data_IF_258256285985
#
_entry.id   IF_258256285985
#
_cell.length_a   1.000
_cell.length_b   1.000
_cell.length_c   1.000
_cell.angle_alpha   90.00
_cell.angle_beta   90.00
_cell.angle_gamma   90.00
#
_symmetry.space_group_name_H-M   'P 1'
#
loop_
_entity.id
_entity.type
_entity.pdbx_description
1 polymer ?
#
# COMPACT_ATOMS: atom_id res chain seq x y z
N UNK A 1 -33.69 -66.11 -25.70
CA UNK A 1 -32.55 -65.35 -25.34
C UNK A 1 -33.55 -63.81 -25.33
N UNK A 2 -33.14 -62.85 -24.02
CA UNK A 2 -32.81 -61.89 -23.71
C UNK A 2 -33.10 -61.58 -22.22
N UNK A 3 -31.92 -61.35 -21.93
CA UNK A 3 -31.60 -61.15 -20.49
C UNK A 3 -31.49 -59.78 -19.77
N UNK A 4 -32.59 -59.14 -19.40
CA UNK A 4 -32.51 -57.57 -19.09
C UNK A 4 -31.50 -57.31 -17.74
N UNK A 5 -30.10 -56.69 -18.31
CA UNK A 5 -29.32 -55.77 -17.37
C UNK A 5 -30.17 -54.73 -16.94
N UNK A 6 -29.77 -54.87 -15.44
CA UNK A 6 -29.90 -53.70 -14.68
C UNK A 6 -28.85 -53.17 -13.96
N UNK A 7 -28.93 -51.76 -14.86
CA UNK A 7 -27.67 -50.86 -14.65
C UNK A 7 -27.85 -50.60 -13.26
N UNK A 8 -27.14 -50.33 -12.20
CA UNK A 8 -26.59 -50.02 -11.15
C UNK A 8 -26.46 -48.39 -11.59
N UNK A 9 -27.02 -47.29 -11.25
CA UNK A 9 -26.80 -45.92 -10.68
C UNK A 9 -25.79 -45.67 -9.92
N UNK A 10 -24.41 -45.50 -9.84
CA UNK A 10 -23.94 -45.44 -8.58
C UNK A 10 -24.06 -43.62 -8.51
N UNK A 11 -24.71 -42.85 -7.35
CA UNK A 11 -24.39 -41.46 -7.32
C UNK A 11 -22.90 -41.45 -6.59
N UNK A 12 -22.54 -40.86 -7.10
CA UNK A 12 -20.68 -39.97 -6.36
C UNK A 12 -21.47 -38.90 -5.95
N UNK A 13 -22.02 -39.07 -4.49
CA UNK A 13 -21.66 -37.15 -3.89
C UNK A 13 -20.15 -36.62 -3.74
N UNK A 14 -19.90 -36.21 -4.35
CA UNK A 14 -19.24 -35.02 -4.96
C UNK A 14 -19.36 -34.56 -3.19
N UNK A 15 -18.31 -34.38 -2.46
CA UNK A 15 -17.96 -34.05 -1.64
C UNK A 15 -17.35 -32.85 -1.77
N UNK A 16 -17.82 -31.60 -1.95
CA UNK A 16 -17.18 -30.35 -2.23
C UNK A 16 -16.68 -30.17 -0.84
N UNK A 17 -15.15 -30.26 -0.22
CA UNK A 17 -14.62 -29.64 0.33
C UNK A 17 -14.97 -28.00 0.04
N UNK A 18 -15.89 -27.41 0.88
CA UNK A 18 -15.85 -26.21 1.51
C UNK A 18 -14.15 -25.77 2.14
N UNK A 19 -13.30 -25.48 1.19
CA UNK A 19 -11.92 -24.95 1.83
C UNK A 19 -12.40 -24.07 2.96
N UNK A 20 -13.02 -23.62 3.92
CA UNK A 20 -12.71 -22.54 5.01
C UNK A 20 -12.02 -21.26 4.34
N UNK A 21 -12.64 -20.44 4.03
CA UNK A 21 -12.13 -19.74 3.35
C UNK A 21 -11.47 -19.14 4.61
N UNK A 22 -9.97 -19.36 4.54
CA UNK A 22 -8.95 -18.79 6.31
C UNK A 22 -8.92 -17.87 6.00
N UNK A 23 -8.83 -16.54 5.01
CA UNK A 23 -9.26 -15.16 4.86
C UNK A 23 -10.61 -14.68 4.40
N UNK A 24 -11.00 -13.52 5.41
CA UNK A 24 -11.95 -12.89 4.29
C UNK A 24 -11.83 -11.38 4.76
N UNK A 25 -12.62 -10.69 4.27
CA UNK A 25 -12.04 -9.01 4.11
C UNK A 25 -12.62 -8.85 5.59
N UNK A 26 -14.20 -8.84 6.24
CA UNK A 26 -13.74 -9.12 7.69
C UNK A 26 -12.99 -9.40 8.13
N UNK A 27 -12.34 -10.25 8.43
CA UNK A 27 -11.25 -10.97 9.29
C UNK A 27 -10.62 -10.16 9.36
N UNK A 28 -9.81 -9.45 7.88
CA UNK A 28 -8.84 -8.47 7.68
C UNK A 28 -9.05 -6.99 7.86
N UNK A 29 -10.50 -6.81 8.08
CA UNK A 29 -11.24 -5.54 8.33
C UNK A 29 -10.76 -5.91 10.13
N UNK A 30 -11.07 -6.60 10.73
CA UNK A 30 -11.65 -6.87 12.15
C UNK A 30 -9.75 -6.79 12.54
N UNK A 31 -8.70 -6.87 12.06
CA UNK A 31 -7.54 -7.04 11.98
C UNK A 31 -6.75 -5.98 12.17
N UNK A 32 -7.17 -4.98 10.84
CA UNK A 32 -6.76 -3.33 11.11
C UNK A 32 -7.76 -2.45 12.00
N UNK A 33 -8.52 -3.10 12.26
CA UNK A 33 -9.29 -2.34 13.76
C UNK A 33 -8.75 -2.41 14.77
N UNK A 34 -8.28 -3.81 15.09
CA UNK A 34 -7.31 -4.09 16.35
C UNK A 34 -6.28 -3.03 16.38
N UNK A 35 -5.70 -2.93 15.22
CA UNK A 35 -4.10 -2.15 15.00
C UNK A 35 -4.33 -0.64 15.38
N UNK A 36 -5.26 -0.18 14.40
CA UNK A 36 -6.17 1.28 15.01
C UNK A 36 -6.13 1.45 16.17
N UNK A 37 -7.01 0.66 16.63
CA UNK A 37 -7.15 0.54 18.33
C UNK A 37 -5.81 1.23 19.24
N UNK A 38 -4.81 -0.06 18.76
CA UNK A 38 -3.64 -0.15 19.59
C UNK A 38 -3.09 0.76 19.23
N UNK A 39 -2.63 1.32 18.09
CA UNK A 39 -1.72 2.48 17.58
C UNK A 39 -2.48 4.07 18.23
N UNK A 40 -3.68 3.85 18.24
CA UNK A 40 -4.29 4.90 18.85
C UNK A 40 -4.04 5.41 20.35
N UNK A 41 -4.19 4.11 20.98
CA UNK A 41 -3.59 4.00 22.69
C UNK A 41 -2.35 3.86 22.94
N UNK A 42 -1.27 3.45 22.05
CA UNK A 42 -0.06 3.22 22.33
C UNK A 42 0.02 1.92 23.09
N UNK A 43 -1.18 1.23 22.85
CA UNK A 43 -1.09 -0.49 23.61
C UNK A 43 -1.00 -1.55 22.92
N UNK A 44 -0.17 -1.91 22.25
CA UNK A 44 -0.19 -2.98 21.64
C UNK A 44 -0.84 -4.20 22.10
N UNK A 45 -1.44 -4.79 23.49
CA UNK A 45 -2.21 -5.69 23.64
C UNK A 45 -3.74 -5.92 23.27
N UNK A 46 -4.23 -4.55 22.45
CA UNK A 46 -5.31 -4.16 22.37
C UNK A 46 -5.08 -4.96 20.45
N UNK A 47 -3.81 -5.37 19.67
CA UNK A 47 -4.19 -6.07 18.97
C UNK A 47 -4.40 -7.57 19.24
N UNK A 48 -4.92 -7.88 18.10
CA UNK A 48 -5.47 -8.97 18.07
C UNK A 48 -4.01 -10.64 16.92
N UNK A 49 -2.95 -10.10 18.41
CA UNK A 49 -2.02 -10.64 18.08
C UNK A 49 -1.41 -12.39 18.21
N UNK A 50 -0.52 -12.83 17.25
CA UNK A 50 -0.18 -14.42 17.59
C UNK A 50 1.14 -13.93 18.80
N UNK A 51 1.26 -15.08 19.42
CA UNK A 51 2.59 -14.76 20.53
C UNK A 51 4.02 -14.91 19.98
N UNK A 52 3.44 -15.21 18.72
CA UNK A 52 5.16 -15.79 17.59
C UNK A 52 4.64 -14.64 16.57
N UNK A 53 4.15 -13.55 16.72
CA UNK A 53 4.19 -12.55 15.52
C UNK A 53 5.55 -11.71 15.54
N UNK A 54 5.72 -11.69 14.31
CA UNK A 54 7.41 -10.93 14.09
C UNK A 54 6.45 -9.61 13.63
N UNK A 55 7.88 -8.75 13.53
CA UNK A 55 8.25 -7.20 14.08
C UNK A 55 8.83 -6.47 13.04
N UNK A 56 8.61 -5.43 12.42
CA UNK A 56 9.34 -5.18 11.33
C UNK A 56 9.21 -3.49 11.31
N UNK A 57 9.94 -2.42 11.63
CA UNK A 57 9.86 -1.01 11.30
C UNK A 57 10.67 -0.57 10.25
N UNK A 58 10.77 0.09 9.68
CA UNK A 58 11.52 0.95 8.19
C UNK A 58 12.17 -0.42 7.31
N UNK A 59 11.94 -1.30 7.61
CA UNK A 59 12.15 -2.74 6.81
C UNK A 59 13.33 -2.94 7.24
N UNK A 60 13.30 -3.16 8.64
CA UNK A 60 14.56 -3.54 9.96
C UNK A 60 13.66 -4.10 10.71
N UNK A 61 14.01 -5.65 11.16
CA UNK A 61 13.42 -6.53 12.02
C UNK A 61 13.64 -5.59 13.37
N UNK A 62 12.56 -5.65 13.97
CA UNK A 62 12.61 -5.13 15.66
C UNK A 62 11.80 -6.28 16.47
N UNK A 63 11.46 -5.82 17.92
CA UNK A 63 11.02 -6.21 18.49
C UNK A 63 9.28 -5.61 19.22
N UNK A 64 8.38 -6.93 19.40
CA UNK A 64 7.26 -6.24 20.13
C UNK A 64 7.87 -4.68 20.88
N UNK A 65 8.51 -4.89 21.74
CA UNK A 65 8.39 -3.81 22.61
C UNK A 65 9.56 -2.08 22.21
N UNK A 66 9.52 -1.99 21.08
CA UNK A 66 10.68 -1.10 20.50
C UNK A 66 9.76 -0.39 19.15
N UNK A 67 8.79 -1.01 18.66
CA UNK A 67 8.18 0.04 17.42
C UNK A 67 6.91 0.81 17.89
N UNK A 68 6.74 1.70 17.17
CA UNK A 68 6.04 2.82 17.31
C UNK A 68 4.69 2.77 17.82
N UNK A 69 3.90 1.27 17.22
CA UNK A 69 2.69 0.92 17.98
C UNK A 69 2.86 0.68 19.36
N UNK A 70 3.89 1.12 20.35
CA UNK A 70 3.74 1.38 21.90
C UNK A 70 3.68 3.07 21.74
N UNK A 71 3.46 3.84 20.92
CA UNK A 71 3.39 5.19 21.33
C UNK A 71 1.84 5.40 21.10
N UNK A 72 1.33 6.32 21.51
CA UNK A 72 -0.53 6.89 21.75
C UNK A 72 -0.17 7.88 20.66
N UNK A 73 -0.67 7.19 19.27
CA UNK A 73 -0.90 8.55 18.07
C UNK A 73 -2.09 9.35 17.94
N UNK A 74 -2.35 10.38 17.62
CA UNK A 74 -4.05 10.90 17.05
C UNK A 74 -4.01 10.54 15.93
N UNK A 75 -4.84 9.85 15.56
CA UNK A 75 -4.81 9.55 13.74
C UNK A 75 -5.74 10.44 13.18
N UNK A 76 -5.43 10.82 12.28
CA UNK A 76 -6.35 11.99 11.78
C UNK A 76 -6.92 11.23 10.21
N UNK A 77 -6.21 10.36 9.69
CA UNK A 77 -6.84 9.89 8.48
C UNK A 77 -6.50 8.49 8.76
N UNK A 78 -7.25 7.52 7.44
CA UNK A 78 -6.53 6.10 6.81
C UNK A 78 -7.55 6.07 5.72
N UNK A 79 -6.37 4.95 4.96
CA UNK A 79 -6.86 4.41 3.90
C UNK A 79 -5.81 2.81 4.13
N UNK A 80 -7.44 2.19 4.18
CA UNK A 80 -7.01 0.22 3.80
C UNK A 80 -7.59 -0.14 3.00
N UNK A 81 -6.32 -1.44 2.69
CA UNK A 81 -6.43 -2.00 1.59
C UNK A 81 -6.90 -3.52 1.87
N UNK A 82 -7.44 -4.36 1.44
CA UNK A 82 -7.14 -6.03 2.28
C UNK A 82 -7.00 -6.94 1.08
N UNK A 83 -5.77 -7.44 1.02
CA UNK A 83 -5.28 -8.92 0.29
C UNK A 83 -5.98 -10.30 1.09
N UNK A 84 -7.24 -10.20 0.55
CA UNK A 84 -8.06 -11.93 1.01
C UNK A 84 -6.88 -13.00 0.59
N UNK A 85 -6.50 -12.92 -0.93
CA UNK A 85 -6.16 -13.95 -1.25
C UNK A 85 -4.53 -14.11 -0.50
N UNK A 86 -3.94 -13.47 -0.51
CA UNK A 86 -2.52 -13.25 0.64
C UNK A 86 -2.92 -13.32 1.66
N UNK A 87 -3.90 -13.00 2.82
CA UNK A 87 -4.43 -12.90 4.17
C UNK A 87 -3.54 -11.49 4.44
N UNK A 88 -3.04 -10.31 3.76
CA UNK A 88 -2.51 -9.35 3.79
C UNK A 88 -3.15 -8.15 4.02
N UNK A 89 -2.47 -7.15 4.46
CA UNK A 89 -3.35 -5.58 4.55
C UNK A 89 -2.59 -4.91 4.59
N UNK A 90 -2.81 -3.45 4.16
CA UNK A 90 -2.17 -2.33 3.88
C UNK A 90 -2.76 -1.62 4.75
N UNK A 91 -1.87 -0.11 5.47
CA UNK A 91 -3.25 0.87 6.21
C UNK A 91 -2.08 1.66 5.98
N UNK A 92 -2.58 2.41 5.45
CA UNK A 92 -1.83 4.48 5.30
C UNK A 92 -2.67 5.03 6.26
N UNK A 93 -1.57 5.55 7.54
CA UNK A 93 -2.14 6.28 8.64
C UNK A 93 -1.41 7.49 8.72
N UNK A 94 -2.36 9.21 9.07
CA UNK A 94 -1.66 10.28 8.72
C UNK A 94 -2.12 10.88 9.66
N UNK A 95 -1.05 11.49 10.66
CA UNK A 95 -1.00 11.97 12.09
C UNK A 95 -0.38 13.14 11.67
N UNK A 96 -1.11 13.90 12.57
CA UNK A 96 -1.22 15.69 12.38
C UNK A 96 -1.20 16.25 13.41
N UNK A 97 -1.38 15.98 14.61
CA UNK A 97 -1.33 16.48 15.90
C UNK A 97 -0.69 15.24 16.99
N UNK A 98 -0.36 15.57 18.39
CA UNK A 98 0.27 14.98 19.21
C UNK A 98 1.59 15.00 19.14
N UNK A 99 1.85 16.09 19.00
CA UNK A 99 3.78 16.97 19.08
C UNK A 99 4.66 16.25 18.04
N UNK A 100 4.55 15.13 17.34
CA UNK A 100 5.27 14.55 16.34
C UNK A 100 4.69 14.49 15.19
N UNK A 101 4.56 14.84 13.82
CA UNK A 101 3.33 14.64 13.02
C UNK A 101 4.57 13.02 12.12
N UNK A 102 3.15 12.14 11.44
CA UNK A 102 3.82 10.57 10.86
C UNK A 102 2.77 10.34 9.60
N UNK A 103 3.06 9.81 8.82
CA UNK A 103 2.80 8.96 7.94
C UNK A 103 3.01 7.97 7.72
N UNK A 104 2.28 7.23 8.31
CA UNK A 104 2.90 5.22 8.44
C UNK A 104 2.20 4.78 7.46
N UNK A 105 2.76 3.89 6.87
CA UNK A 105 2.90 2.67 5.71
C UNK A 105 2.81 1.67 6.77
N UNK A 106 1.44 0.64 6.91
CA UNK A 106 1.88 -0.24 8.13
C UNK A 106 1.03 -1.55 6.95
N UNK A 107 1.81 -3.11 7.10
CA UNK A 107 1.52 -3.98 6.52
C UNK A 107 1.12 -5.00 7.55
N UNK A 108 0.02 -5.83 7.19
CA UNK A 108 -0.30 -6.57 8.61
C UNK A 108 -0.45 -8.26 7.55
N UNK A 109 0.01 -9.02 8.33
CA UNK A 109 -0.40 -10.70 7.98
C UNK A 109 -0.89 -11.14 8.83
N UNK A 110 -1.97 -11.81 8.61
CA UNK A 110 -2.89 -12.41 9.22
C UNK A 110 -3.28 -13.97 9.23
N UNK A 111 -3.33 -14.45 10.17
CA UNK A 111 -4.00 -16.06 10.15
C UNK A 111 -4.64 -16.61 11.17
N UNK A 112 -6.23 -16.93 10.58
CA UNK A 112 -7.08 -17.68 11.67
C UNK A 112 -7.70 -16.07 12.88
N UNK A 113 -7.79 -15.08 12.31
CA UNK A 113 -8.45 -13.71 13.26
C UNK A 113 -6.63 -13.44 13.82
N UNK A 114 -5.56 -13.91 13.09
CA UNK A 114 -4.50 -13.10 14.40
C UNK A 114 -3.45 -12.39 13.58
N UNK A 115 -2.85 -11.72 13.89
CA UNK A 115 -1.93 -10.40 13.44
C UNK A 115 -0.54 -11.39 13.47
N UNK A 116 -0.07 -11.70 12.52
CA UNK A 116 1.33 -12.70 12.83
C UNK A 116 2.42 -12.05 12.06
N UNK A 117 2.56 -11.17 11.66
CA UNK A 117 3.20 -9.62 11.53
C UNK A 117 2.80 -8.29 11.07
N UNK A 118 3.56 -7.38 11.55
CA UNK A 118 3.76 -6.19 11.65
C UNK A 118 4.84 -5.79 10.64
N UNK A 119 4.89 -5.05 9.82
CA UNK A 119 5.39 -4.48 9.43
C UNK A 119 5.43 -2.63 8.62
N UNK A 120 5.76 -1.88 9.71
CA UNK A 120 5.51 -0.19 9.64
C UNK A 120 6.85 0.26 8.55
N UNK A 121 6.20 1.02 7.88
CA UNK A 121 6.83 2.64 7.27
C UNK A 121 6.54 3.67 8.16
N UNK A 122 7.63 4.21 8.96
CA UNK A 122 7.55 5.31 9.76
C UNK A 122 7.93 6.62 9.17
N UNK A 123 7.50 6.94 8.43
CA UNK A 123 7.87 8.39 7.60
C UNK A 123 7.83 9.82 8.82
N UNK A 124 8.41 10.93 9.52
CA UNK A 124 8.18 11.68 9.53
C UNK A 124 9.73 12.94 9.27
N UNK A 125 9.67 13.83 10.27
CA UNK A 125 10.43 14.79 10.07
C UNK A 125 12.21 14.68 9.18
N UNK A 126 12.28 15.26 8.33
CA UNK A 126 13.48 15.12 7.26
C UNK A 126 13.51 13.77 6.34
N UNK A 127 12.16 13.30 6.23
CA UNK A 127 12.29 12.08 5.09
C UNK A 127 11.66 13.00 3.52
N UNK A 128 11.88 12.77 2.29
CA UNK A 128 11.41 12.52 1.16
C UNK A 128 9.84 13.35 1.25
N UNK A 129 10.24 15.08 1.33
CA UNK A 129 9.14 15.99 0.78
C UNK A 129 8.19 16.59 2.16
N UNK A 130 8.17 15.56 3.28
CA UNK A 130 7.48 15.27 3.90
C UNK A 130 6.83 16.46 4.52
N UNK A 131 5.31 16.52 4.77
CA UNK A 131 3.94 17.33 5.15
C UNK A 131 3.27 16.68 5.70
N UNK A 132 2.94 16.55 6.29
CA UNK A 132 1.77 15.71 7.30
C UNK A 132 0.72 16.29 6.98
N UNK A 133 0.22 17.75 7.23
CA UNK A 133 -0.71 18.48 7.23
C UNK A 133 -0.90 18.53 5.46
N UNK A 134 -0.24 19.02 4.60
CA UNK A 134 -0.40 19.25 3.16
C UNK A 134 -0.80 17.22 2.78
N UNK A 135 -0.14 15.97 3.51
CA UNK A 135 -0.47 14.85 3.09
C UNK A 135 -2.41 14.58 3.61
N UNK A 136 -2.58 14.96 4.58
CA UNK A 136 -4.17 14.75 5.72
C UNK A 136 -5.28 15.63 4.44
N UNK A 137 -4.70 16.84 3.64
CA UNK A 137 -5.35 17.51 3.25
C UNK A 137 -5.51 17.03 1.62
N UNK A 138 -4.63 16.60 0.78
CA UNK A 138 -4.94 16.14 -0.15
C UNK A 138 -5.64 14.37 -0.08
N UNK A 139 -5.04 13.86 0.89
CA UNK A 139 -5.91 12.15 1.14
C UNK A 139 -7.30 12.35 1.32
N UNK A 140 -7.51 13.79 2.18
CA UNK A 140 -9.31 14.02 2.60
C UNK A 140 -10.03 14.78 1.44
N UNK A 141 -9.23 14.75 0.48
CA UNK A 141 -9.96 15.58 -1.33
C UNK A 141 -9.81 14.07 -1.79
N UNK A 142 -9.82 13.64 -1.82
CA UNK A 142 -9.57 12.38 -2.80
C UNK A 142 -10.96 11.22 -2.48
N UNK A 143 -11.80 10.77 -3.14
CA UNK A 143 -12.90 10.17 -2.75
C UNK A 143 -12.21 8.55 -3.36
N UNK A 144 -12.39 7.55 -2.15
CA UNK A 144 -11.73 6.12 -2.16
C UNK A 144 -13.34 5.32 -2.50
N UNK A 145 -13.91 5.06 -3.24
CA UNK A 145 -15.02 3.96 -3.30
C UNK A 145 -14.82 2.80 -3.62
N UNK A 146 -15.13 1.44 -3.03
CA UNK A 146 -15.36 0.51 -3.32
C UNK A 146 -15.96 0.68 -5.28
N UNK A 147 -14.81 -0.02 -6.04
CA UNK A 147 -15.13 0.04 -7.32
C UNK A 147 -16.38 -0.83 -7.81
N UNK A 148 -16.95 -0.14 -9.23
CA UNK A 148 -18.05 -1.45 -9.33
C UNK A 148 -17.32 -2.62 -10.62
N UNK A 149 -18.04 -3.64 -10.51
CA UNK A 149 -16.89 -5.02 -11.30
C UNK A 149 -16.65 -4.26 -12.20
N UNK A 150 -17.20 -3.57 -13.17
CA UNK A 150 -16.95 -3.38 -14.38
C UNK A 150 -15.45 -2.37 -14.65
N UNK A 151 -15.40 -1.28 -13.23
CA UNK A 151 -14.03 -0.43 -13.47
C UNK A 151 -13.07 -1.01 -12.79
N UNK A 152 -12.98 -2.60 -12.99
CA UNK A 152 -11.60 -3.31 -12.11
C UNK A 152 -10.74 -3.71 -12.76
N UNK A 153 -9.82 -4.23 -12.91
CA UNK A 153 -9.03 -5.08 -13.43
C UNK A 153 -8.47 -5.82 -12.40
N UNK A 154 -7.79 -7.04 -13.22
CA UNK A 154 -6.70 -8.00 -12.22
C UNK A 154 -6.03 -7.61 -11.84
N UNK A 155 -5.82 -8.99 -10.55
CA UNK A 155 -4.73 -8.62 -9.47
C UNK A 155 -3.09 -8.46 -10.36
N UNK A 156 -2.91 -9.39 -11.12
CA UNK A 156 -2.04 -9.50 -12.23
C UNK A 156 -1.72 -7.80 -12.82
N UNK A 157 -2.80 -7.19 -13.43
CA UNK A 157 -2.89 -5.94 -14.26
C UNK A 157 -2.43 -4.54 -13.05
N UNK A 158 -3.03 -5.24 -11.85
CA UNK A 158 -2.37 -4.02 -10.81
C UNK A 158 -1.29 -3.78 -10.41
N UNK A 159 -0.34 -5.56 -10.16
CA UNK A 159 0.79 -5.77 -10.06
C UNK A 159 1.90 -5.44 -11.00
N UNK A 160 1.59 -5.61 -12.39
CA UNK A 160 2.01 -4.84 -13.50
C UNK A 160 2.22 -3.62 -13.72
N UNK A 161 0.93 -3.00 -13.63
CA UNK A 161 1.04 -1.68 -13.19
C UNK A 161 1.95 -0.77 -12.25
N UNK A 162 2.07 -1.33 -10.98
CA UNK A 162 2.98 -0.80 -10.20
C UNK A 162 4.44 -0.84 -10.30
N UNK A 163 4.46 -2.27 -10.95
CA UNK A 163 5.95 -2.69 -11.71
C UNK A 163 6.57 -1.49 -13.03
N UNK A 164 5.36 -1.02 -13.29
CA UNK A 164 5.71 -0.61 -15.00
C UNK A 164 5.98 1.18 -14.48
N UNK A 165 5.86 1.49 -13.34
CA UNK A 165 5.74 3.14 -12.75
C UNK A 165 7.23 2.45 -12.67
N UNK A 166 7.73 1.91 -11.78
CA UNK A 166 9.35 2.13 -11.13
C UNK A 166 9.97 1.61 -12.61
N UNK A 167 9.85 0.91 -13.40
CA UNK A 167 10.62 0.82 -14.30
C UNK A 167 11.16 1.60 -15.56
N UNK A 168 9.82 2.29 -15.60
CA UNK A 168 9.09 3.12 -16.84
C UNK A 168 10.27 4.77 -15.68
N UNK A 169 9.90 5.13 -14.69
CA UNK A 169 10.67 6.25 -14.16
C UNK A 169 11.99 6.08 -13.91
N UNK A 170 12.98 4.44 -14.03
CA UNK A 170 14.28 4.77 -13.65
C UNK A 170 14.49 3.89 -14.46
N UNK A 171 14.45 3.11 -15.28
CA UNK A 171 15.07 2.38 -16.35
C UNK A 171 15.15 2.41 -17.52
N UNK A 172 13.47 2.43 -18.24
CA UNK A 172 13.17 2.57 -19.74
C UNK A 172 12.10 3.60 -20.04
N UNK A 173 12.70 4.41 -20.51
CA UNK A 173 11.26 5.22 -21.42
C UNK A 173 10.48 4.07 -22.35
N UNK A 174 10.88 3.29 -22.77
CA UNK A 174 10.29 2.71 -23.58
C UNK A 174 8.64 1.81 -23.18
N UNK A 175 8.85 1.40 -21.64
CA UNK A 175 7.55 1.62 -20.61
C UNK A 175 6.62 2.23 -21.11
N UNK A 176 5.41 1.60 -20.88
CA UNK A 176 4.17 2.42 -20.91
C UNK A 176 3.28 2.18 -20.12
N UNK A 177 3.45 2.47 -18.78
CA UNK A 177 2.30 2.36 -17.43
C UNK A 177 0.68 2.92 -18.04
N UNK A 178 -0.10 2.18 -17.12
CA UNK A 178 -1.20 2.73 -17.31
C UNK A 178 -1.64 4.64 -17.06
N UNK A 179 -0.95 5.45 -17.24
CA UNK A 179 -1.02 6.56 -16.88
C UNK A 179 -2.53 7.10 -17.16
N UNK A 180 -3.43 7.76 -16.52
CA UNK A 180 -4.55 7.99 -16.38
C UNK A 180 -4.73 9.76 -16.88
N UNK A 181 -6.16 9.89 -16.59
CA UNK A 181 -6.69 11.66 -16.59
C UNK A 181 -7.86 11.66 -16.22
N UNK A 182 -8.29 12.18 -14.92
CA UNK A 182 -7.38 12.85 -14.52
C UNK A 182 -6.63 12.00 -13.58
N UNK A 183 -5.36 12.18 -13.35
CA UNK A 183 -4.47 11.29 -11.95
C UNK A 183 -3.91 12.10 -10.84
N UNK A 184 -3.38 11.90 -9.98
CA UNK A 184 -2.76 12.40 -8.89
C UNK A 184 -1.92 11.92 -8.33
N UNK A 185 -0.40 12.08 -8.04
CA UNK A 185 0.07 11.66 -6.81
C UNK A 185 0.71 12.78 -5.70
N UNK A 186 0.59 12.13 -4.68
CA UNK A 186 0.94 12.68 -3.46
C UNK A 186 2.12 12.16 -2.83
N UNK A 187 2.91 12.72 -2.70
CA UNK A 187 4.45 12.15 -2.47
C UNK A 187 5.29 12.83 -1.18
N UNK A 188 5.14 12.56 -0.14
CA UNK A 188 5.59 13.52 1.41
C UNK A 188 4.79 14.64 1.80
N UNK A 189 3.35 14.83 0.61
CA UNK A 189 2.40 16.17 1.14
C UNK A 189 2.57 16.48 0.19
N UNK A 190 3.22 16.89 -1.11
CA UNK A 190 3.56 17.54 -2.53
C UNK A 190 2.55 16.57 -3.33
N UNK A 191 1.62 17.53 -3.76
CA UNK A 191 0.33 16.55 -4.63
C UNK A 191 0.33 17.49 -5.94
N UNK A 192 0.24 16.62 -7.29
CA UNK A 192 0.08 16.84 -8.25
C UNK A 192 -0.65 17.52 -8.93
N UNK A 193 -1.99 17.13 -8.50
CA UNK A 193 -3.02 18.11 -8.83
C UNK A 193 -3.92 18.86 -7.57
N UNK A 194 -2.93 20.02 -7.27
CA UNK A 194 -3.60 20.99 -6.33
C UNK A 194 -4.87 21.33 -6.60
N UNK A 195 -5.14 21.43 -7.62
CA UNK A 195 -6.35 22.63 -7.87
C UNK A 195 -7.93 21.75 -8.51
N UNK A 196 -7.48 20.10 -8.52
CA UNK A 196 -8.63 19.40 -8.92
C UNK A 196 -9.00 19.20 -10.25
N UNK A 197 -7.97 20.17 -11.14
CA UNK A 197 -8.20 20.07 -12.44
C UNK A 197 -8.25 18.54 -13.36
N UNK A 198 -9.41 18.41 -14.41
CA UNK A 198 -9.19 17.17 -14.61
C UNK A 198 -8.65 17.09 -15.74
N UNK A 199 -7.62 17.95 -16.11
CA UNK A 199 -6.60 17.75 -17.36
C UNK A 199 -5.52 17.48 -16.50
N UNK A 200 -4.89 17.81 -15.25
CA UNK A 200 -4.17 17.07 -14.57
C UNK A 200 -3.22 15.42 -14.43
N UNK A 201 -2.19 15.11 -14.43
CA UNK A 201 -1.44 13.88 -14.80
C UNK A 201 -0.77 13.62 -13.05
N UNK A 202 -0.39 12.37 -13.31
CA UNK A 202 0.44 11.81 -12.32
C UNK A 202 1.65 11.86 -12.71
N UNK A 203 2.14 11.00 -14.13
CA UNK A 203 2.88 11.16 -14.80
C UNK A 203 4.21 11.97 -14.45
N UNK A 204 5.39 11.35 -14.32
CA UNK A 204 6.56 12.09 -14.35
C UNK A 204 7.56 11.82 -15.45
N UNK A 205 7.95 12.91 -15.45
CA UNK A 205 9.51 13.18 -16.29
C UNK A 205 10.05 11.87 -16.36
N UNK A 206 10.31 11.17 -17.52
CA UNK A 206 11.12 9.93 -16.78
C UNK A 206 12.31 9.74 -17.81
N UNK A 207 13.39 8.98 -18.18
CA UNK A 207 13.80 8.21 -16.71
C UNK A 207 14.47 9.76 -15.49
N UNK A 208 14.70 9.60 -14.29
CA UNK A 208 15.27 10.54 -13.49
C UNK A 208 16.93 10.26 -13.36
N UNK A 209 17.38 9.02 -14.04
CA UNK A 209 18.19 8.38 -13.73
C UNK A 209 17.86 7.11 -13.42
N UNK A 210 19.28 6.14 -13.88
CA UNK A 210 19.45 4.34 -13.72
C UNK A 210 18.97 4.53 -11.78
N UNK A 211 18.13 3.87 -11.43
CA UNK A 211 18.27 3.44 -10.02
C UNK A 211 17.23 2.35 -9.77
N UNK A 212 18.06 1.29 -9.16
CA UNK A 212 16.97 0.16 -8.79
C UNK A 212 16.07 -0.04 -8.13
N UNK A 213 14.79 -0.20 -8.19
CA UNK A 213 13.90 -0.24 -6.88
C UNK A 213 13.38 -2.11 -6.78
N UNK A 214 14.35 -2.45 -5.63
CA UNK A 214 14.45 -3.54 -5.16
C UNK A 214 13.48 -4.11 -4.48
N UNK A 215 13.74 -5.48 -3.54
CA UNK A 215 12.65 -5.96 -2.62
C UNK A 215 11.05 -5.72 -2.83
N UNK A 216 10.82 -5.67 -3.84
CA UNK A 216 9.01 -5.30 -4.27
C UNK A 216 8.52 -6.36 -3.50
N UNK A 217 7.66 -6.06 -2.67
CA UNK A 217 6.18 -6.63 -2.14
C UNK A 217 5.15 -5.80 -2.53
N UNK A 218 4.32 -6.90 -2.28
CA UNK A 218 2.70 -6.62 -2.98
C UNK A 218 1.26 -6.89 -1.71
N UNK A 219 0.78 -5.63 -1.76
CA UNK A 219 -0.23 -6.58 -1.10
C UNK A 219 -1.56 -5.48 -2.44
N UNK A 220 -2.52 -6.47 -2.70
CA UNK A 220 -3.65 -6.12 -3.77
C UNK A 220 -4.90 -6.08 -3.25
N UNK A 221 -5.82 -5.41 -3.55
CA UNK A 221 -7.13 -5.47 -3.74
C UNK A 221 -8.24 -4.95 -4.78
N UNK A 222 -8.50 -5.85 -5.28
CA UNK A 222 -9.71 -5.48 -6.49
C UNK A 222 -10.73 -5.00 -6.38
N UNK A 223 -11.27 -4.90 -5.03
CA UNK A 223 -12.29 -4.36 -5.19
C UNK A 223 -11.94 -2.84 -4.74
N UNK A 224 -11.07 -2.35 -4.39
CA UNK A 224 -10.51 -0.76 -4.26
C UNK A 224 -9.67 -0.91 -5.60
N UNK A 225 -9.40 -1.81 -6.43
CA UNK A 225 -8.77 -1.36 -7.51
C UNK A 225 -7.16 -0.84 -7.36
N UNK A 226 -6.53 -1.77 -6.12
CA UNK A 226 -5.34 -0.94 -5.55
C UNK A 226 -4.15 -1.87 -5.60
N UNK A 227 -3.00 -0.82 -5.60
CA UNK A 227 -1.66 -2.42 -5.46
C UNK A 227 -1.10 -1.59 -4.36
N UNK A 228 -0.66 -2.10 -3.53
CA UNK A 228 0.57 -1.22 -2.44
C UNK A 228 1.60 -2.13 -2.66
N UNK A 229 2.85 -1.58 -3.20
CA UNK A 229 3.91 -1.97 -3.25
C UNK A 229 5.31 -1.48 -2.23
N UNK A 230 5.70 -2.12 -1.16
CA UNK A 230 6.92 -1.98 -0.34
C UNK A 230 7.89 -2.55 -1.14
N UNK A 231 9.32 -1.53 -1.01
CA UNK A 231 10.35 -1.56 -1.53
C UNK A 231 11.35 -1.38 -1.16
N UNK A 232 12.49 -0.99 -1.38
CA UNK A 232 13.88 -0.14 -1.55
C UNK A 232 14.26 0.34 -2.76
N UNK A 233 14.32 1.64 -2.57
CA UNK A 233 15.18 2.62 -3.44
C UNK A 233 16.87 2.51 -3.85
N UNK A 234 17.69 1.74 -4.63
CA UNK A 234 19.21 1.81 -4.34
C UNK A 234 19.13 0.39 -4.31
N UNK A 235 19.57 -0.34 -3.25
CA UNK A 235 20.09 -1.36 -2.77
C UNK A 235 18.88 -2.02 -1.76
N UNK A 236 19.71 -3.34 -1.99
CA UNK A 236 18.35 -4.35 -1.00
C UNK A 236 18.45 -4.49 0.49
N UNK A 237 19.66 -3.83 0.83
CA UNK A 237 19.88 -3.77 2.48
C UNK A 237 19.92 -2.13 2.93
N UNK A 238 20.48 -0.97 2.08
CA UNK A 238 21.12 0.16 2.59
C UNK A 238 20.18 1.19 1.62
N UNK A 239 19.65 0.77 0.82
CA UNK A 239 18.38 1.54 -0.07
C UNK A 239 17.36 2.31 0.75
N UNK A 240 16.95 3.08 0.21
CA UNK A 240 15.81 4.32 1.54
C UNK A 240 14.16 2.72 1.43
N UNK A 241 13.40 2.75 2.33
CA UNK A 241 12.61 1.95 2.26
C UNK A 241 11.52 3.17 1.39
N UNK A 242 10.82 2.02 1.21
CA UNK A 242 9.41 3.14 0.34
C UNK A 242 8.42 2.33 -0.04
N UNK A 243 6.99 3.18 0.09
CA UNK A 243 5.50 2.20 -0.22
C UNK A 243 5.32 3.34 -1.91
N UNK A 244 4.91 2.73 -2.31
CA UNK A 244 3.92 2.97 -3.57
C UNK A 244 2.75 2.33 -3.25
N UNK A 245 1.41 3.04 -3.42
CA UNK A 245 0.14 2.79 -2.97
C UNK A 245 -0.62 3.30 -4.81
N UNK A 246 -0.58 2.22 -5.79
CA UNK A 246 -1.30 2.65 -6.80
C UNK A 246 -2.67 2.84 -6.49
N UNK A 247 -3.62 3.23 -6.83
CA UNK A 247 -5.12 3.06 -7.78
C UNK A 247 -5.19 3.09 -8.53
N UNK A 248 -6.38 2.26 -9.33
CA UNK A 248 -6.64 2.02 -10.57
C UNK A 248 -8.06 1.83 -10.54
N UNK A 249 -8.22 2.67 -11.52
CA UNK A 249 -9.94 3.29 -12.39
C UNK A 249 -9.66 2.64 -13.30
N UNK A 250 -10.63 1.43 -14.40
CA UNK A 250 -10.70 1.10 -15.56
C UNK A 250 -9.51 0.81 -16.24
N UNK A 251 -8.51 0.58 -15.15
CA UNK A 251 -7.13 -0.41 -15.88
C UNK A 251 -5.85 0.55 -15.64
N UNK A 252 -6.37 2.62 -15.52
CA UNK A 252 -5.63 3.30 -15.71
C UNK A 252 -5.41 4.08 -14.10
N UNK A 253 -4.79 4.56 -13.73
CA UNK A 253 -3.87 5.50 -12.39
C UNK A 253 -4.94 6.38 -12.26
N UNK A 254 -5.54 6.60 -11.04
CA UNK A 254 -6.51 7.59 -10.85
C UNK A 254 -5.36 8.59 -9.48
N UNK A 255 -5.20 7.80 -8.55
CA UNK A 255 -4.08 8.11 -7.49
C UNK A 255 -3.11 7.52 -7.22
N UNK A 256 -1.77 8.48 -6.69
CA UNK A 256 -0.91 6.90 -6.23
C UNK A 256 0.08 8.22 -5.31
N UNK A 257 -0.06 7.60 -3.93
CA UNK A 257 0.50 8.12 -2.81
C UNK A 257 2.22 7.00 -2.17
N UNK A 258 2.99 8.18 -2.08
CA UNK A 258 4.25 7.47 -1.86
C UNK A 258 4.27 7.91 0.18
N UNK A 259 5.28 6.85 0.46
CA UNK A 259 5.48 7.06 1.89
C UNK A 259 6.99 6.76 2.04
N UNK A 260 8.26 7.71 1.45
CA UNK A 260 9.50 6.86 1.77
C UNK A 260 10.15 8.13 3.26
N UNK A 261 10.93 6.95 3.59
CA UNK A 261 11.73 6.58 4.66
C UNK A 261 13.01 6.82 4.68
N UNK A 262 13.98 7.94 4.92
CA UNK A 262 15.22 8.46 5.27
C UNK A 262 16.00 7.84 6.28
N UNK A 263 16.53 6.62 6.55
CA UNK A 263 17.44 6.65 7.19
C UNK A 263 19.10 6.88 7.51
N UNK A 264 19.13 7.86 7.00
CA UNK A 264 20.60 8.57 7.00
C UNK A 264 20.58 9.96 7.92
N UNK A 265 19.34 10.12 8.53
CA UNK A 265 19.49 11.23 9.79
C UNK A 265 19.66 12.38 9.45
N UNK A 266 19.38 12.58 7.65
CA UNK A 266 20.29 14.04 7.31
C UNK A 266 18.90 14.05 6.44
N UNK A 267 17.88 15.72 6.09
CA UNK A 267 17.13 15.48 4.44
C UNK A 267 17.93 15.01 3.36
N UNK A 268 16.48 14.51 2.77
CA UNK A 268 17.19 14.28 1.19
C UNK A 268 17.46 15.54 0.60
N UNK A 269 18.75 16.24 -0.08
CA UNK A 269 18.88 16.83 -0.57
C UNK A 269 19.18 16.66 -2.31
N UNK A 270 17.89 16.86 -3.30
CA UNK A 270 18.43 16.86 -4.49
C UNK A 270 18.80 18.35 -5.18
N UNK A 271 19.77 18.41 -5.80
CA UNK A 271 20.10 19.16 -6.43
C UNK A 271 20.06 19.45 -8.37
N UNK A 272 19.21 20.26 -9.00
CA UNK A 272 18.05 21.39 -8.14
C UNK A 272 17.13 20.71 -7.80
N UNK A 273 16.69 21.53 -6.41
CA UNK A 273 15.66 21.26 -5.58
C UNK A 273 14.14 20.61 -6.73
N UNK A 274 13.37 20.08 -6.12
CA UNK A 274 11.92 19.61 -7.25
C UNK A 274 11.36 20.53 -7.44
N UNK A 275 11.57 21.66 -7.05
CA UNK A 275 10.49 23.02 -7.03
C UNK A 275 11.02 23.80 -8.09
N UNK A 276 12.50 23.46 -8.34
CA UNK A 276 13.24 24.36 -9.50
C UNK A 276 13.14 23.85 -10.98
N UNK A 277 12.57 22.48 -11.09
CA UNK A 277 11.62 22.28 -12.60
C UNK A 277 11.13 22.66 -12.87
N UNK A 278 11.22 23.78 -13.98
CA UNK A 278 9.75 24.64 -14.35
C UNK A 278 8.79 23.99 -14.89
N UNK A 279 8.06 25.02 -14.81
CA UNK A 279 6.12 24.51 -14.32
C UNK A 279 6.12 24.35 -15.70
N UNK A 280 6.70 24.62 -16.96
CA UNK A 280 6.74 23.98 -18.30
C UNK A 280 6.78 22.39 -18.60
N UNK A 281 7.77 21.61 -17.23
CA UNK A 281 7.98 20.36 -17.71
C UNK A 281 7.60 19.52 -16.72
N UNK A 282 6.45 19.77 -15.97
CA UNK A 282 4.96 19.09 -15.76
C UNK A 282 3.69 19.06 -16.45
#
# INVERSE_FOLDING_TARGET
>A
MIRTMISLAILLAGSGAVYAQECTRPMLQAAVESYLAAQTSGDISRMSLDAKAKFQENMIPTTREKGLWNTALPIAHTISIYDVPRCKTFTEVIVTEGGHPYVLGTRLAVKSGKITEIDSLVSDQDDWLFNAADYLKYSKAEDWPVLEPDDRVSRQELIDAGNQYFDFVFLDKGIRPPWGTPCARLEGGAYTNPKNEPRDTCQIPAPLGEMFVVNRTYVVDEEMGTVNVFCRFGDSKEGMPDSHLFRLVNGKYRWIHTISVNLTGKPIVIDPPPNAIPETAR
#
